data_IF_233648071602
#
_entry.id   IF_233648071602
#
_cell.length_a   1.000
_cell.length_b   1.000
_cell.length_c   1.000
_cell.angle_alpha   90.00
_cell.angle_beta   90.00
_cell.angle_gamma   90.00
#
_symmetry.space_group_name_H-M   'P 1'
#
loop_
_entity.id
_entity.type
_entity.pdbx_description
1 polymer ?
#
# COMPACT_ATOMS: atom_id res chain seq x y z
N UNK A 1 -23.54 4.61 52.41
CA UNK A 1 -22.34 4.97 51.99
C UNK A 1 -22.61 5.87 51.24
N UNK A 2 -21.96 7.04 51.10
CA UNK A 2 -21.72 8.36 50.82
C UNK A 2 -21.51 8.42 49.13
N UNK A 3 -22.17 9.08 48.51
CA UNK A 3 -22.38 9.13 47.10
C UNK A 3 -20.29 9.42 46.21
N UNK A 4 -19.55 10.08 47.72
CA UNK A 4 -18.07 10.37 47.45
C UNK A 4 -17.36 8.60 47.38
N UNK A 5 -17.75 7.86 48.25
CA UNK A 5 -17.38 6.25 48.54
C UNK A 5 -17.81 5.68 47.12
N UNK A 6 -18.61 5.95 46.56
CA UNK A 6 -18.97 5.45 45.33
C UNK A 6 -18.29 5.51 43.90
N UNK A 7 -17.90 6.72 44.16
CA UNK A 7 -16.83 7.47 42.65
C UNK A 7 -15.74 7.06 42.97
N UNK A 8 -15.16 7.03 44.28
CA UNK A 8 -14.34 6.58 44.51
C UNK A 8 -13.79 5.05 44.23
N UNK A 9 -14.54 4.10 44.50
CA UNK A 9 -14.76 2.99 44.00
C UNK A 9 -14.78 2.89 42.42
N UNK A 10 -15.41 3.43 41.91
CA UNK A 10 -15.75 3.82 40.05
C UNK A 10 -14.35 3.78 39.81
N UNK A 11 -13.56 4.92 40.09
CA UNK A 11 -12.27 5.38 39.58
C UNK A 11 -11.33 4.42 40.13
N UNK A 12 -11.08 3.91 41.28
CA UNK A 12 -10.24 2.88 41.59
C UNK A 12 -10.74 1.41 40.52
N UNK A 13 -11.96 1.13 40.15
CA UNK A 13 -12.11 0.02 39.51
C UNK A 13 -11.82 0.20 37.70
N UNK A 14 -12.14 2.03 37.53
CA UNK A 14 -11.66 2.29 36.44
C UNK A 14 -9.72 2.14 36.23
N UNK A 15 -9.51 2.54 36.74
CA UNK A 15 -7.67 2.72 37.45
C UNK A 15 -7.28 0.84 37.00
N UNK A 16 -7.53 -0.01 37.87
CA UNK A 16 -7.87 -1.31 37.69
C UNK A 16 -7.92 -1.84 36.08
N UNK A 17 -9.35 -1.43 35.34
CA UNK A 17 -9.61 -2.20 34.38
C UNK A 17 -8.63 -1.35 33.25
N UNK A 18 -8.00 0.13 33.15
CA UNK A 18 -7.23 0.42 32.37
C UNK A 18 -5.81 -0.37 32.47
N UNK A 19 -5.54 -0.91 33.59
CA UNK A 19 -4.08 -1.75 34.03
C UNK A 19 -4.32 -2.98 33.51
N UNK A 20 -5.31 -3.41 33.71
CA UNK A 20 -5.89 -4.54 33.21
C UNK A 20 -5.93 -5.12 31.44
N UNK A 21 -6.17 -4.10 30.95
CA UNK A 21 -6.67 -3.12 29.60
C UNK A 21 -5.04 -3.20 28.69
N UNK A 22 -3.91 -2.79 29.82
CA UNK A 22 -3.00 -1.62 29.36
C UNK A 22 -1.46 -3.61 29.15
N UNK A 23 -1.74 -4.71 29.79
CA UNK A 23 -1.32 -5.82 29.75
C UNK A 23 -2.51 -6.33 28.58
N UNK A 24 -3.13 -6.19 27.90
CA UNK A 24 -4.11 -6.58 26.80
C UNK A 24 -4.26 -5.74 25.40
N UNK A 25 -2.80 -5.50 24.78
CA UNK A 25 -2.77 -5.28 23.91
C UNK A 25 -3.21 -5.68 22.38
N UNK A 26 -4.61 -5.86 21.99
CA UNK A 26 -5.40 -6.39 21.15
C UNK A 26 -5.65 -5.71 19.92
N UNK A 27 -5.12 -4.96 19.34
CA UNK A 27 -5.36 -4.43 18.24
C UNK A 27 -4.48 -4.04 17.43
N UNK A 28 -4.47 -4.00 16.54
CA UNK A 28 -4.13 -4.98 15.01
C UNK A 28 -4.18 -6.38 15.06
N UNK A 29 -5.06 -6.86 16.12
CA UNK A 29 -5.26 -7.85 16.20
C UNK A 29 -4.25 -9.14 16.50
N UNK A 30 -3.19 -8.87 16.64
CA UNK A 30 -2.00 -9.46 17.18
C UNK A 30 -1.59 -9.80 18.93
N UNK A 31 -2.12 -10.65 19.25
CA UNK A 31 -1.99 -11.19 20.62
C UNK A 31 -1.06 -10.78 21.22
N UNK A 32 -0.19 -10.09 22.63
CA UNK A 32 0.96 -9.79 22.44
C UNK A 32 1.95 -11.22 22.92
N UNK A 33 0.97 -12.31 23.23
CA UNK A 33 2.19 -13.86 23.32
C UNK A 33 2.48 -14.28 21.06
N UNK A 34 1.64 -14.07 20.85
CA UNK A 34 1.18 -14.40 19.06
C UNK A 34 2.50 -13.37 18.38
N UNK A 35 1.98 -12.03 19.17
CA UNK A 35 3.17 -10.65 18.39
C UNK A 35 4.73 -10.92 18.71
N UNK A 36 4.94 -11.56 20.33
CA UNK A 36 6.26 -11.98 20.29
C UNK A 36 6.92 -13.12 19.79
N UNK A 37 6.03 -14.02 19.61
CA UNK A 37 6.64 -15.19 19.07
C UNK A 37 6.80 -15.19 17.01
N UNK A 38 5.71 -14.09 16.81
CA UNK A 38 6.26 -14.10 15.26
C UNK A 38 7.44 -13.06 15.02
N UNK A 39 7.74 -11.86 16.35
CA UNK A 39 9.15 -11.51 15.53
C UNK A 39 10.12 -11.98 16.58
N UNK A 40 10.40 -13.21 17.15
CA UNK A 40 11.24 -14.11 17.08
C UNK A 40 11.49 -14.80 16.08
N UNK A 41 10.49 -14.95 15.34
CA UNK A 41 10.48 -16.10 14.17
C UNK A 41 11.15 -15.21 13.21
N UNK A 42 11.29 -13.96 13.69
CA UNK A 42 11.89 -12.75 12.38
C UNK A 42 10.35 -12.78 11.26
N UNK A 43 9.41 -13.45 11.44
CA UNK A 43 8.06 -12.80 10.34
C UNK A 43 7.50 -11.74 10.58
N UNK A 44 7.73 -10.97 12.08
CA UNK A 44 7.11 -9.54 12.29
C UNK A 44 7.74 -8.99 12.56
N UNK A 45 9.01 -7.81 11.48
CA UNK A 45 9.72 -6.79 12.02
C UNK A 45 9.34 -5.52 11.57
N UNK A 46 10.42 -4.39 11.38
CA UNK A 46 10.17 -3.34 11.35
C UNK A 46 11.40 -2.48 10.30
N UNK A 47 11.33 -1.80 9.21
CA UNK A 47 12.00 -1.14 8.61
C UNK A 47 12.08 0.40 8.71
N UNK A 48 13.16 0.88 8.63
CA UNK A 48 13.53 2.78 8.01
C UNK A 48 13.01 3.08 6.98
N UNK A 49 13.05 3.82 6.67
CA UNK A 49 13.21 5.08 5.61
C UNK A 49 14.14 4.51 4.07
N UNK A 50 14.99 4.20 5.36
CA UNK A 50 16.06 3.56 4.20
C UNK A 50 16.39 2.19 4.08
N UNK A 51 15.20 0.96 4.41
CA UNK A 51 15.23 0.07 4.03
C UNK A 51 15.73 -0.77 5.28
N UNK A 52 16.26 -0.38 6.18
CA UNK A 52 17.31 -1.44 7.01
C UNK A 52 16.40 -1.69 8.42
N UNK A 53 16.61 -2.72 8.87
CA UNK A 53 15.41 -3.43 9.53
C UNK A 53 16.61 -3.32 10.81
N UNK A 54 15.33 -2.61 11.90
CA UNK A 54 15.20 -1.72 12.51
C UNK A 54 15.08 -3.01 14.03
N UNK A 55 15.51 -2.54 15.46
CA UNK A 55 14.82 -3.60 16.70
C UNK A 55 13.85 -3.03 17.24
N UNK A 56 12.73 -3.30 17.57
CA UNK A 56 11.41 -3.43 17.95
C UNK A 56 11.84 -1.84 19.29
N UNK A 57 13.14 -1.91 19.95
CA UNK A 57 13.49 -1.05 21.36
C UNK A 57 14.03 0.28 20.68
N UNK A 58 14.67 0.51 19.06
CA UNK A 58 15.26 1.40 18.83
C UNK A 58 13.67 2.21 18.06
N UNK A 59 12.64 1.67 17.65
CA UNK A 59 11.63 2.04 16.76
C UNK A 59 10.65 2.89 17.93
N UNK A 60 10.75 2.81 18.81
CA UNK A 60 9.91 3.99 19.58
C UNK A 60 10.70 5.38 19.61
N UNK A 61 11.63 5.77 19.27
CA UNK A 61 12.24 7.37 18.99
C UNK A 61 12.00 7.98 17.38
N UNK A 62 11.20 8.06 17.48
CA UNK A 62 10.40 9.01 16.81
C UNK A 62 10.69 9.04 15.33
N UNK A 63 11.19 7.67 14.03
CA UNK A 63 11.19 7.95 12.83
C UNK A 63 10.05 7.48 12.08
N UNK A 64 9.83 7.95 10.94
CA UNK A 64 8.50 6.83 10.13
C UNK A 64 9.07 5.40 9.93
N UNK A 65 8.38 4.52 10.46
CA UNK A 65 9.26 2.96 9.98
C UNK A 65 8.01 2.50 9.61
N UNK A 66 8.26 1.13 8.78
CA UNK A 66 7.19 0.58 8.32
C UNK A 66 7.53 -0.91 9.09
N UNK A 67 6.02 -0.91 9.64
CA UNK A 67 5.64 -2.96 10.11
C UNK A 67 5.26 -3.85 8.86
N UNK A 68 6.11 -4.98 8.89
CA UNK A 68 5.95 -5.85 7.81
C UNK A 68 5.91 -7.14 8.64
N UNK A 69 4.83 -7.94 8.06
CA UNK A 69 4.43 -9.23 8.52
C UNK A 69 4.89 -9.93 7.33
N UNK A 70 5.61 -10.90 7.21
CA UNK A 70 5.86 -11.88 6.36
C UNK A 70 7.24 -12.37 6.30
N UNK A 71 7.92 -13.72 5.25
CA UNK A 71 7.25 -13.92 4.31
C UNK A 71 5.89 -15.16 4.34
N UNK A 72 4.53 -14.78 3.29
CA UNK A 72 3.43 -15.55 3.81
C UNK A 72 3.45 -15.81 2.05
N UNK A 73 3.12 -17.56 2.26
CA UNK A 73 3.51 -18.18 1.12
C UNK A 73 1.87 -17.79 0.50
N UNK A 74 1.77 -17.26 -0.79
CA UNK A 74 0.18 -17.08 -1.51
C UNK A 74 0.15 -17.47 -2.65
N UNK A 75 -0.80 -18.59 -2.69
CA UNK A 75 -0.60 -19.20 -3.81
C UNK A 75 -1.69 -18.19 -4.53
N UNK A 76 -1.50 -17.59 -5.96
CA UNK A 76 -2.03 -17.33 -7.00
C UNK A 76 -2.79 -17.50 -7.94
N UNK A 77 -3.87 -17.33 -8.63
CA UNK A 77 -4.43 -17.71 -9.74
C UNK A 77 -3.91 -17.43 -10.68
N UNK A 78 -3.81 -18.23 -11.69
CA UNK A 78 -2.19 -17.76 -13.00
C UNK A 78 -1.29 -17.87 -12.50
N UNK A 79 -0.66 -18.37 -11.48
CA UNK A 79 0.34 -18.45 -11.14
C UNK A 79 1.49 -19.73 -11.01
N UNK A 80 2.37 -19.74 -11.89
CA UNK A 80 2.71 -21.18 -11.60
C UNK A 80 4.27 -21.05 -10.67
N UNK A 81 4.66 -19.72 -10.39
CA UNK A 81 6.16 -19.62 -9.65
C UNK A 81 5.29 -18.91 -8.20
N UNK A 82 6.07 -19.67 -7.03
CA UNK A 82 5.30 -19.48 -5.42
C UNK A 82 5.44 -18.15 -5.46
N UNK A 83 5.02 -17.50 -5.12
CA UNK A 83 4.95 -15.95 -4.22
C UNK A 83 4.53 -16.08 -2.92
N UNK A 84 5.62 -15.23 -2.18
CA UNK A 84 5.95 -14.46 -0.95
C UNK A 84 4.90 -13.41 -0.82
N UNK A 85 3.86 -12.94 -0.11
CA UNK A 85 3.45 -12.10 0.25
C UNK A 85 4.22 -11.53 1.68
N UNK A 86 4.21 -10.46 2.02
CA UNK A 86 4.44 -8.78 2.83
C UNK A 86 3.21 -8.00 2.83
N UNK A 87 2.48 -7.76 4.21
CA UNK A 87 1.82 -7.23 4.49
C UNK A 87 2.48 -6.03 5.20
N UNK A 88 2.60 -4.70 5.03
CA UNK A 88 3.03 -3.53 5.37
C UNK A 88 2.47 -2.51 5.68
N UNK A 89 2.53 -1.92 6.86
CA UNK A 89 1.88 -0.63 7.49
C UNK A 89 3.14 0.49 8.32
N UNK A 90 2.43 1.48 7.61
CA UNK A 90 3.43 2.73 8.55
C UNK A 90 3.15 2.74 10.09
N UNK A 91 3.76 2.34 10.71
CA UNK A 91 3.81 2.26 12.38
C UNK A 91 2.98 3.67 13.02
N UNK A 92 3.08 5.10 12.49
CA UNK A 92 2.24 6.17 12.53
C UNK A 92 0.48 5.90 12.50
N UNK A 93 0.49 4.94 11.61
CA UNK A 93 -0.60 4.68 11.25
C UNK A 93 -1.24 3.40 12.28
N UNK A 94 -0.19 3.00 12.42
CA UNK A 94 -0.59 1.41 13.67
C UNK A 94 -1.16 1.94 14.84
N UNK A 95 -0.22 3.15 15.39
CA UNK A 95 -0.17 3.82 16.84
C UNK A 95 -2.08 4.56 17.55
N UNK A 96 -1.88 5.18 16.02
CA UNK A 96 -3.24 5.93 15.93
C UNK A 96 -4.12 5.33 16.08
N UNK A 97 -4.18 4.04 15.45
CA UNK A 97 -6.12 2.72 15.31
C UNK A 97 -5.10 2.11 17.54
N UNK A 98 -4.04 1.77 17.39
CA UNK A 98 -3.49 1.36 18.93
C UNK A 98 -4.69 2.17 19.67
N UNK A 99 -4.39 3.60 19.84
CA UNK A 99 -5.25 4.47 20.96
C UNK A 99 -6.37 4.54 19.97
N UNK A 100 -7.24 4.32 19.31
CA UNK A 100 -8.86 4.38 19.16
C UNK A 100 -9.40 3.62 19.33
N UNK A 101 -8.50 2.21 19.38
CA UNK A 101 -8.81 1.14 19.73
C UNK A 101 -9.16 0.58 21.44
N UNK A 102 -8.32 1.56 22.34
CA UNK A 102 -8.11 0.95 23.53
C UNK A 102 -9.23 1.84 24.02
N UNK A 103 -10.05 3.44 23.41
CA UNK A 103 -10.90 3.98 23.99
C UNK A 103 -12.55 3.17 23.31
N UNK A 104 -12.07 2.41 22.15
CA UNK A 104 -13.39 1.46 21.56
C UNK A 104 -13.85 0.37 22.47
N UNK A 105 -12.87 -0.17 23.22
CA UNK A 105 -12.43 -1.15 24.13
C UNK A 105 -13.73 -0.81 25.25
N UNK A 106 -13.38 0.09 25.93
CA UNK A 106 -13.93 0.97 26.87
C UNK A 106 -14.86 1.02 26.96
N UNK A 107 -15.82 0.73 25.98
CA UNK A 107 -17.25 1.17 25.31
C UNK A 107 -18.09 0.08 24.51
N UNK A 108 -17.41 -1.01 24.58
CA UNK A 108 -18.08 -2.43 24.06
C UNK A 108 -18.56 -2.49 22.51
N UNK A 109 -18.45 -1.51 22.10
CA UNK A 109 -18.45 -1.40 20.39
C UNK A 109 -17.48 -2.47 19.77
N UNK A 110 -18.26 -3.13 19.14
CA UNK A 110 -17.84 -4.48 17.90
C UNK A 110 -18.10 -3.76 16.83
N UNK A 111 -19.08 -2.65 16.19
CA UNK A 111 -18.70 -2.55 15.08
C UNK A 111 -18.11 -1.31 14.74
N UNK A 112 -17.48 -0.46 16.08
CA UNK A 112 -16.57 0.18 15.58
C UNK A 112 -15.07 -0.24 15.32
N UNK A 113 -14.92 -1.68 15.50
CA UNK A 113 -14.19 -2.20 14.90
C UNK A 113 -13.40 -2.15 13.18
N UNK A 114 -14.58 -2.75 13.03
CA UNK A 114 -14.39 -2.34 11.67
C UNK A 114 -13.86 -1.40 10.25
N UNK A 115 -14.56 -0.13 11.17
CA UNK A 115 -14.55 1.43 10.35
C UNK A 115 -13.01 1.15 11.09
N UNK A 116 -12.36 0.85 12.33
CA UNK A 116 -10.61 1.07 12.60
C UNK A 116 -9.55 0.83 11.16
N UNK A 117 -10.14 -0.75 11.37
CA UNK A 117 -9.45 -1.73 10.50
C UNK A 117 -9.15 -0.85 8.44
N UNK A 118 -10.63 -0.14 8.36
CA UNK A 118 -10.47 0.49 7.19
C UNK A 118 -9.62 1.86 6.71
N UNK A 119 -9.83 1.99 7.76
CA UNK A 119 -8.74 3.27 8.03
C UNK A 119 -7.19 3.40 7.39
N UNK A 120 -6.98 1.73 7.66
CA UNK A 120 -5.24 0.99 8.14
C UNK A 120 -4.97 1.23 6.26
N UNK A 121 -4.18 1.79 5.95
CA UNK A 121 -3.30 1.43 4.63
C UNK A 121 -2.27 0.58 4.88
N UNK A 122 -2.91 -0.80 4.46
CA UNK A 122 -1.92 -1.53 4.42
C UNK A 122 -1.49 -2.09 2.88
N UNK A 123 -0.10 -1.66 2.69
CA UNK A 123 0.51 -1.77 1.53
C UNK A 123 0.62 -3.26 1.22
N UNK A 124 0.68 -3.91 0.39
CA UNK A 124 1.70 -5.72 -0.10
C UNK A 124 2.85 -5.49 -0.70
N UNK A 125 3.45 -6.32 -0.36
CA UNK A 125 4.77 -6.83 -1.46
C UNK A 125 4.61 -7.88 -1.91
N UNK A 126 4.59 -8.40 -3.20
CA UNK A 126 4.42 -9.86 -3.76
C UNK A 126 5.48 -10.41 -4.46
N UNK A 127 6.28 -10.98 -4.07
CA UNK A 127 7.87 -11.62 -3.73
C UNK A 127 7.72 -12.70 -5.02
N UNK A 128 8.34 -12.78 -5.69
CA UNK A 128 8.80 -14.25 -7.03
C UNK A 128 10.57 -13.86 -6.94
N UNK A 129 10.88 -15.39 -6.51
CA UNK A 129 11.93 -15.61 -6.54
C UNK A 129 12.75 -15.19 -5.17
N UNK A 130 13.99 -15.76 -5.07
CA UNK A 130 14.87 -15.30 -3.85
C UNK A 130 15.62 -13.98 -3.70
N UNK A 131 15.17 -12.36 -2.99
CA UNK A 131 15.55 -11.26 -2.86
C UNK A 131 17.49 -11.47 -3.19
N UNK A 132 17.59 -12.25 -2.35
CA UNK A 132 19.23 -12.28 -2.06
C UNK A 132 19.88 -12.72 -3.48
N UNK A 133 19.10 -13.28 -4.61
CA UNK A 133 19.68 -13.59 -5.60
C UNK A 133 19.59 -12.72 -6.74
N UNK A 134 19.04 -12.09 -6.62
CA UNK A 134 18.71 -10.28 -7.49
C UNK A 134 19.63 -9.86 -7.72
N UNK A 135 20.08 -9.40 -9.06
CA UNK A 135 21.04 -8.69 -9.84
C UNK A 135 20.37 -7.35 -10.58
N UNK A 136 19.27 -7.79 -11.45
CA UNK A 136 18.40 -6.88 -11.85
C UNK A 136 17.06 -7.20 -11.85
N UNK A 137 16.50 -7.24 -10.70
CA UNK A 137 14.66 -7.96 -10.65
C UNK A 137 13.85 -6.74 -11.73
N UNK A 138 12.58 -7.03 -11.87
CA UNK A 138 11.57 -7.17 -12.32
C UNK A 138 10.64 -6.41 -11.31
N UNK A 139 10.42 -5.36 -11.48
CA UNK A 139 9.42 -4.06 -10.58
C UNK A 139 8.45 -4.01 -10.71
N UNK A 140 7.09 -4.21 -9.96
CA UNK A 140 6.32 -3.34 -10.15
C UNK A 140 5.96 -2.16 -8.85
N UNK A 141 5.62 -1.23 -9.33
CA UNK A 141 5.09 -0.41 -8.08
C UNK A 141 3.55 0.03 -8.50
N UNK A 142 2.75 -0.50 -8.26
CA UNK A 142 1.40 -0.80 -8.29
C UNK A 142 0.23 0.29 -7.40
N UNK A 143 -0.35 1.28 -7.96
CA UNK A 143 -1.37 1.87 -7.18
C UNK A 143 -2.81 1.35 -7.25
N UNK A 144 -3.00 1.15 -6.02
CA UNK A 144 -4.31 0.71 -6.13
C UNK A 144 -5.51 1.23 -6.93
N UNK A 145 -6.66 0.39 -7.44
CA UNK A 145 -7.44 0.78 -8.52
C UNK A 145 -8.45 -0.30 -8.34
N UNK A 146 -10.01 -0.19 -7.12
CA UNK A 146 -10.78 -1.30 -6.78
C UNK A 146 -10.91 -1.36 -7.74
N UNK A 147 -12.00 -0.43 -8.78
CA UNK A 147 -12.76 -0.77 -10.01
C UNK A 147 -11.33 -1.60 -11.08
N UNK A 148 -11.03 -1.08 -11.35
CA UNK A 148 -9.90 -1.99 -12.09
C UNK A 148 -9.41 -3.28 -11.95
N UNK A 149 -9.04 -3.31 -10.29
CA UNK A 149 -7.82 -4.13 -10.32
C UNK A 149 -9.02 -5.42 -9.93
N UNK A 150 -10.05 -5.12 -9.42
CA UNK A 150 -11.40 -6.20 -8.83
C UNK A 150 -12.47 -6.02 -9.47
N UNK A 151 -13.03 -5.13 -9.98
CA UNK A 151 -14.38 -5.49 -10.35
C UNK A 151 -14.01 -5.31 -12.02
N UNK A 152 -13.02 -5.15 -12.34
CA UNK A 152 -12.13 -5.93 -13.92
C UNK A 152 -12.66 -4.10 -14.70
N UNK A 153 -13.51 -3.25 -14.46
CA UNK A 153 -13.85 -1.99 -15.28
C UNK A 153 -12.80 -1.97 -16.16
N UNK A 154 -13.31 -1.69 -17.58
CA UNK A 154 -12.84 -1.43 -18.65
C UNK A 154 -12.35 0.55 -18.79
N UNK A 155 -12.67 1.02 -17.63
CA UNK A 155 -12.58 2.86 -17.81
C UNK A 155 -10.96 3.09 -17.58
N UNK A 156 -10.39 1.95 -16.80
CA UNK A 156 -8.39 1.73 -16.77
C UNK A 156 -8.12 0.76 -17.34
N UNK A 157 -6.50 0.71 -17.55
CA UNK A 157 -5.69 -0.08 -17.57
C UNK A 157 -5.61 -0.78 -16.60
N UNK A 158 -5.81 -0.17 -15.29
CA UNK A 158 -5.01 -0.92 -14.35
C UNK A 158 -5.09 -2.64 -13.67
N UNK A 159 -6.15 -3.05 -13.82
CA UNK A 159 -6.41 -4.68 -13.76
C UNK A 159 -5.42 -5.00 -14.65
N UNK A 160 -5.70 -4.77 -16.14
CA UNK A 160 -4.77 -5.84 -17.32
C UNK A 160 -3.14 -5.61 -16.65
N UNK A 161 -2.76 -4.02 -16.28
CA UNK A 161 -1.38 -3.93 -15.58
C UNK A 161 -0.79 -4.49 -14.90
N UNK A 162 -1.85 -5.14 -14.07
CA UNK A 162 -1.59 -5.68 -11.88
C UNK A 162 -0.77 -7.16 -12.80
N UNK A 163 -1.87 -7.91 -13.49
CA UNK A 163 -1.83 -9.37 -14.33
C UNK A 163 -1.31 -9.64 -14.86
N UNK A 164 -0.34 -8.67 -16.06
CA UNK A 164 0.46 -8.55 -16.87
C UNK A 164 2.12 -8.47 -16.18
N UNK A 165 1.90 -7.69 -15.48
CA UNK A 165 2.84 -7.53 -14.62
C UNK A 165 3.48 -8.87 -13.96
N UNK A 166 2.44 -8.87 -12.83
CA UNK A 166 2.79 -10.51 -12.35
C UNK A 166 3.07 -11.46 -13.13
N UNK A 167 2.57 -11.94 -14.30
CA UNK A 167 2.87 -12.63 -15.36
C UNK A 167 4.62 -12.01 -15.91
N UNK A 168 4.92 -11.47 -16.04
CA UNK A 168 6.02 -11.20 -16.52
C UNK A 168 7.05 -11.34 -15.36
N UNK A 169 6.85 -11.04 -14.20
CA UNK A 169 7.55 -11.20 -12.89
C UNK A 169 8.08 -12.22 -13.28
N UNK A 170 7.20 -13.58 -12.79
CA UNK A 170 7.49 -14.91 -13.00
C UNK A 170 8.13 -15.55 -13.47
N UNK A 171 8.19 -14.78 -15.07
CA UNK A 171 8.46 -15.61 -16.43
C UNK A 171 10.08 -14.48 -16.53
N UNK A 172 10.16 -13.50 -15.35
CA UNK A 172 11.59 -13.19 -15.63
C UNK A 172 12.50 -14.34 -14.98
N UNK A 173 13.93 -14.38 -15.70
CA UNK A 173 14.59 -14.91 -14.79
C UNK A 173 15.73 -14.52 -13.80
N UNK A 174 15.74 -13.02 -13.47
CA UNK A 174 15.95 -12.64 -11.79
C UNK A 174 14.35 -12.56 -11.40
N UNK A 175 13.36 -13.05 -11.38
CA UNK A 175 12.20 -13.00 -10.62
C UNK A 175 12.12 -11.16 -10.69
N UNK A 176 11.39 -11.14 -9.17
CA UNK A 176 11.36 -9.73 -8.68
C UNK A 176 10.16 -9.07 -7.79
N UNK A 177 9.41 -8.19 -8.08
CA UNK A 177 8.19 -7.76 -6.76
C UNK A 177 7.11 -6.67 -7.71
N UNK A 178 6.29 -6.98 -6.70
CA UNK A 178 4.82 -6.21 -7.27
C UNK A 178 4.92 -5.26 -5.99
N UNK A 179 4.85 -3.89 -5.49
CA UNK A 179 4.71 -3.28 -4.35
C UNK A 179 2.60 -3.23 -4.62
N UNK A 180 1.80 -3.18 -4.06
CA UNK A 180 0.64 -2.48 -4.30
C UNK A 180 0.46 -1.75 -3.06
N UNK A 181 -0.16 -0.45 -3.46
CA UNK A 181 -0.11 0.98 -2.83
C UNK A 181 -1.72 1.05 -2.66
N UNK A 182 -2.38 0.59 -1.41
CA UNK A 182 -3.62 0.47 -1.14
C UNK A 182 -3.93 1.96 -1.01
N UNK A 183 -3.11 3.32 0.10
CA UNK A 183 -3.76 4.27 -0.03
C UNK A 183 -3.03 5.42 -1.65
N UNK A 184 -3.37 4.58 -2.41
CA UNK A 184 -3.22 5.20 -3.84
C UNK A 184 -4.52 5.48 -4.88
N UNK A 185 -5.52 4.81 -4.29
CA UNK A 185 -6.89 4.87 -4.98
C UNK A 185 -6.98 6.12 -5.33
N UNK A 186 -7.64 6.35 -6.31
CA UNK A 186 -7.91 7.58 -7.59
C UNK A 186 -6.73 8.29 -7.34
N UNK A 187 -5.15 8.07 -7.50
CA UNK A 187 -4.24 8.73 -7.10
C UNK A 187 -4.33 9.63 -6.00
N UNK A 188 -4.72 9.06 -5.06
CA UNK A 188 -4.67 9.27 -3.81
C UNK A 188 -5.83 10.16 -3.05
N UNK A 189 -7.17 10.48 -3.94
CA UNK A 189 -8.33 10.48 -3.20
C UNK A 189 -8.93 9.80 -2.32
N UNK A 190 -8.76 8.82 -2.92
CA UNK A 190 -9.59 7.84 -2.58
C UNK A 190 -10.70 7.28 -3.43
N UNK A 191 -11.33 6.02 -2.92
CA UNK A 191 -11.93 5.65 -3.67
C UNK A 191 -13.83 6.36 -4.04
N UNK A 192 -14.33 6.92 -2.81
CA UNK A 192 -15.20 8.21 -2.73
C UNK A 192 -15.34 9.33 -3.47
N UNK A 193 -14.09 10.21 -3.56
CA UNK A 193 -14.18 11.37 -4.33
C UNK A 193 -13.76 10.21 -6.09
N UNK A 194 -13.02 9.58 -6.17
CA UNK A 194 -12.51 8.83 -7.83
C UNK A 194 -14.53 8.92 -8.01
N UNK A 195 -15.35 7.88 -7.82
CA UNK A 195 -16.77 8.04 -7.99
C UNK A 195 -17.21 9.09 -8.06
N UNK A 196 -16.68 10.48 -8.07
CA UNK A 196 -17.63 11.49 -8.15
C UNK A 196 -16.46 11.63 -9.45
N UNK A 197 -15.51 11.56 -9.93
CA UNK A 197 -14.55 12.13 -11.10
C UNK A 197 -15.11 11.71 -12.19
N UNK A 198 -15.85 9.65 -11.67
CA UNK A 198 -16.84 9.35 -13.09
C UNK A 198 -17.48 10.02 -13.43
N UNK A 199 -18.57 10.94 -12.82
CA UNK A 199 -19.50 11.59 -13.15
C UNK A 199 -19.08 12.51 -13.82
N UNK A 200 -18.20 13.17 -13.46
CA UNK A 200 -17.79 14.44 -14.25
C UNK A 200 -16.95 13.94 -15.55
N UNK A 201 -16.42 13.50 -15.65
CA UNK A 201 -16.03 12.37 -16.84
C UNK A 201 -16.90 12.29 -17.96
N UNK A 202 -17.95 11.35 -17.26
CA UNK A 202 -19.07 11.44 -18.16
C UNK A 202 -19.83 12.66 -18.65
N UNK A 203 -19.72 13.72 -17.74
CA UNK A 203 -20.14 14.88 -18.49
C UNK A 203 -19.61 15.86 -19.14
N UNK A 204 -18.28 15.19 -19.84
CA UNK A 204 -17.28 15.70 -20.73
C UNK A 204 -15.64 16.09 -19.99
N UNK A 205 -15.48 16.18 -18.44
CA UNK A 205 -14.49 16.63 -17.86
C UNK A 205 -13.43 15.50 -18.38
N UNK A 206 -11.71 15.58 -18.87
CA UNK A 206 -10.87 14.87 -18.57
C UNK A 206 -10.40 14.14 -16.87
N UNK A 207 -9.51 13.32 -16.75
CA UNK A 207 -9.03 12.42 -15.30
C UNK A 207 -8.84 13.87 -14.80
N UNK A 208 -8.24 14.97 -15.22
CA UNK A 208 -7.27 15.76 -14.61
C UNK A 208 -8.08 16.98 -13.93
N UNK A 209 -8.79 17.40 -14.78
CA UNK A 209 -10.12 18.70 -14.81
C UNK A 209 -10.89 17.71 -13.66
N UNK A 210 -11.20 16.91 -13.75
CA UNK A 210 -12.16 16.55 -13.04
C UNK A 210 -11.88 16.32 -11.16
N UNK A 211 -10.81 16.00 -11.41
CA UNK A 211 -10.10 16.02 -9.72
C UNK A 211 -9.89 17.96 -8.94
N UNK A 212 -9.99 18.26 -9.76
CA UNK A 212 -9.57 19.86 -9.84
C UNK A 212 -11.20 20.86 -9.26
N UNK A 213 -12.20 20.16 -10.11
CA UNK A 213 -13.83 20.31 -10.28
C UNK A 213 -13.93 20.38 -8.46
N UNK A 214 -13.01 19.25 -8.28
CA UNK A 214 -13.82 18.50 -6.63
C UNK A 214 -13.09 19.57 -5.52
N UNK A 215 -11.78 20.41 -6.16
CA UNK A 215 -10.93 21.07 -5.39
C UNK A 215 -9.95 19.93 -5.13
N UNK A 216 -9.35 19.07 -5.49
CA UNK A 216 -8.96 18.34 -4.82
C UNK A 216 -7.31 18.08 -6.10
N UNK A 217 -6.29 17.81 -5.50
CA UNK A 217 -4.71 17.94 -6.53
C UNK A 217 -5.14 16.89 -7.45
N UNK A 218 -4.32 17.43 -8.81
CA UNK A 218 -4.39 16.39 -9.68
C UNK A 218 -3.46 14.74 -9.62
N UNK A 219 -2.37 14.33 -8.33
CA UNK A 219 -2.12 13.38 -7.52
C UNK A 219 -1.18 14.04 -6.58
N UNK A 220 -1.96 13.34 -5.82
CA UNK A 220 -1.54 13.29 -4.11
C UNK A 220 -0.78 12.05 -3.65
N UNK A 221 -0.39 10.83 -4.82
CA UNK A 221 0.23 9.84 -4.01
C UNK A 221 2.02 9.87 -3.49
N UNK A 222 1.82 9.70 -2.65
CA UNK A 222 3.29 9.50 -1.67
C UNK A 222 4.05 8.15 -2.16
N UNK A 223 5.24 8.31 -2.73
CA UNK A 223 5.84 6.68 -2.82
C UNK A 223 7.09 6.68 -2.03
N UNK A 224 7.19 7.28 -0.43
CA UNK A 224 8.04 7.09 0.68
C UNK A 224 8.13 5.36 1.24
N UNK A 225 6.84 5.24 1.16
CA UNK A 225 6.72 3.50 1.55
C UNK A 225 7.20 2.64 0.22
N UNK A 226 7.21 3.13 -0.76
CA UNK A 226 7.15 1.93 -1.85
C UNK A 226 9.08 2.20 -2.07
N UNK A 227 9.63 3.19 -1.84
CA UNK A 227 10.75 3.52 -1.94
C UNK A 227 11.64 2.86 -0.72
N UNK A 228 11.11 2.98 0.60
CA UNK A 228 11.45 1.93 1.86
C UNK A 228 11.52 0.86 1.71
N UNK A 229 10.34 0.21 0.90
CA UNK A 229 10.29 -0.94 0.35
C UNK A 229 11.24 -1.66 -0.14
N UNK A 230 11.41 -1.00 -1.81
CA UNK A 230 12.07 -1.31 -2.72
C UNK A 230 13.65 -1.46 -2.04
N UNK A 231 13.89 -0.17 -0.92
CA UNK A 231 15.38 -0.59 -1.08
C UNK A 231 15.83 -1.53 0.25
N UNK A 232 14.78 -1.99 0.88
CA UNK A 232 15.34 -3.31 1.77
C UNK A 232 14.97 -4.65 1.25
N UNK A 233 14.14 -4.56 -0.23
CA UNK A 233 14.17 -5.99 -0.96
C UNK A 233 15.51 -5.90 -2.08
N UNK A 234 15.61 -4.50 -2.83
CA UNK A 234 16.37 -4.57 -3.39
C UNK A 234 17.90 -4.29 -3.26
N UNK A 235 18.05 -4.08 -1.70
CA UNK A 235 19.60 -3.66 -1.08
C UNK A 235 20.19 -2.97 -2.02
N UNK A 236 20.39 -1.91 -2.72
CA UNK A 236 20.82 -1.13 -3.65
C UNK A 236 20.98 -1.76 -5.06
N UNK A 237 20.81 -2.90 -5.30
CA UNK A 237 20.97 -3.17 -6.98
C UNK A 237 20.24 -2.51 -7.79
N UNK A 238 20.80 -2.47 -9.07
CA UNK A 238 19.54 -1.85 -10.24
C UNK A 238 18.42 -2.48 -10.22
N UNK A 239 17.56 -2.01 -10.82
CA UNK A 239 16.12 -2.87 -10.90
C UNK A 239 15.45 -2.00 -12.17
N UNK A 240 14.28 -3.22 -12.92
CA UNK A 240 13.92 -2.61 -13.96
C UNK A 240 12.18 -2.31 -13.42
N UNK A 241 12.29 -0.99 -13.66
CA UNK A 241 10.78 -0.38 -13.00
C UNK A 241 9.63 -0.32 -14.43
N UNK A 242 8.91 -1.89 -14.10
CA UNK A 242 7.60 -1.46 -15.27
C UNK A 242 6.42 -0.22 -14.92
N UNK A 243 6.85 0.41 -15.74
CA UNK A 243 5.77 1.87 -15.60
C UNK A 243 5.97 2.58 -17.34
N UNK A 244 4.94 3.18 -17.07
CA UNK A 244 4.86 4.30 -18.27
C UNK A 244 4.82 5.68 -17.81
N UNK A 245 4.88 6.00 -16.64
CA UNK A 245 4.96 7.22 -15.51
C UNK A 245 6.20 7.88 -15.42
N UNK A 246 6.55 8.83 -16.80
CA UNK A 246 8.20 8.88 -16.24
C UNK A 246 8.10 9.59 -14.10
N UNK A 247 7.21 10.68 -14.15
CA UNK A 247 7.11 10.97 -12.71
C UNK A 247 7.38 9.56 -11.72
N UNK A 248 6.78 8.95 -11.86
CA UNK A 248 7.08 7.38 -11.07
C UNK A 248 8.75 7.38 -10.54
N UNK A 249 9.23 7.32 -11.75
CA UNK A 249 10.81 7.03 -11.95
C UNK A 249 11.30 8.18 -10.88
N UNK A 250 11.40 9.45 -11.28
CA UNK A 250 12.02 10.91 -10.79
C UNK A 250 11.40 10.85 -9.12
N UNK A 251 10.47 10.66 -8.80
CA UNK A 251 9.86 10.74 -7.33
C UNK A 251 10.89 9.48 -6.37
N UNK A 252 10.74 8.06 -7.50
CA UNK A 252 11.43 7.47 -6.61
C UNK A 252 13.00 7.63 -6.54
N UNK A 253 13.56 7.78 -7.12
CA UNK A 253 15.14 8.70 -7.84
C UNK A 253 15.34 9.90 -6.43
N UNK A 254 14.73 10.69 -6.42
CA UNK A 254 14.39 11.76 -5.72
C UNK A 254 14.43 11.13 -4.15
N UNK A 255 13.64 10.29 -3.91
CA UNK A 255 13.87 8.83 -2.21
C UNK A 255 15.46 8.78 -2.18
N UNK A 256 15.97 8.46 -3.36
CA UNK A 256 17.36 8.13 -3.17
C UNK A 256 17.41 5.95 -3.94
N UNK A 257 16.72 5.97 -4.85
CA UNK A 257 16.87 4.86 -5.35
C UNK A 257 17.54 5.18 -6.80
N UNK A 258 18.51 4.97 -6.23
CA UNK A 258 19.75 4.96 -7.99
C UNK A 258 19.40 3.84 -9.06
N UNK A 259 20.09 3.56 -10.19
CA UNK A 259 20.18 2.61 -11.18
C UNK A 259 18.68 2.13 -11.56
N UNK A 260 17.59 2.91 -11.66
CA UNK A 260 16.27 2.75 -12.08
C UNK A 260 16.15 2.52 -13.71
N UNK A 261 16.00 1.15 -14.51
CA UNK A 261 15.66 1.35 -15.75
C UNK A 261 14.42 1.01 -16.02
N UNK A 262 13.96 1.68 -16.61
CA UNK A 262 12.61 2.06 -16.58
C UNK A 262 11.85 1.01 -18.05
N UNK A 263 11.13 0.27 -17.66
CA UNK A 263 10.77 -0.90 -19.13
C UNK A 263 9.02 -0.13 -19.08
N UNK A 264 9.21 -0.30 -20.53
CA UNK A 264 7.45 -0.25 -21.03
C UNK A 264 6.41 -1.32 -20.35
N UNK A 265 5.26 -0.91 -20.43
CA UNK A 265 4.44 -1.29 -19.96
C UNK A 265 2.33 -0.84 -19.95
N UNK A 266 2.43 -1.32 -20.83
CA UNK A 266 1.57 -0.78 -21.53
C UNK A 266 0.25 -1.83 -22.07
N UNK A 267 -1.03 -2.10 -21.51
CA UNK A 267 -1.42 -3.07 -21.68
C UNK A 267 -2.69 -3.10 -21.56
N UNK A 268 -4.04 -3.69 -21.79
CA UNK A 268 -5.20 -3.53 -21.73
C UNK A 268 -6.35 -1.88 -22.17
N UNK A 269 -5.63 -1.72 -23.59
CA UNK A 269 -6.09 -0.43 -23.86
C UNK A 269 -7.22 -1.34 -24.83
N UNK A 270 -8.77 -0.57 -24.32
CA UNK A 270 -9.54 -0.53 -25.51
C UNK A 270 -10.54 0.28 -25.61
N UNK A 271 -11.37 0.68 -26.54
CA UNK A 271 -12.34 1.47 -26.89
C UNK A 271 -12.48 2.54 -25.43
N UNK A 272 -13.49 1.83 -24.25
CA UNK A 272 -13.60 2.55 -23.61
C UNK A 272 -12.78 3.42 -22.14
N UNK A 273 -11.19 3.29 -22.09
CA UNK A 273 -10.25 3.76 -21.75
C UNK A 273 -9.49 4.05 -22.54
N UNK A 274 -9.85 4.53 -23.95
CA UNK A 274 -8.82 5.45 -24.99
C UNK A 274 -8.37 6.95 -24.35
N UNK A 275 -9.42 7.06 -24.00
CA UNK A 275 -9.77 8.72 -23.61
C UNK A 275 -8.78 8.83 -22.48
N UNK A 276 -9.19 8.41 -21.41
CA UNK A 276 -8.43 8.14 -20.56
C UNK A 276 -6.92 8.22 -20.52
N UNK A 277 -6.65 7.21 -21.39
CA UNK A 277 -5.29 6.97 -21.42
C UNK A 277 -4.42 8.21 -22.88
N UNK A 278 -5.22 9.15 -23.58
CA UNK A 278 -4.62 9.60 -24.27
C UNK A 278 -4.69 11.37 -23.10
N UNK A 279 -5.79 11.41 -22.70
CA UNK A 279 -5.05 12.22 -21.51
C UNK A 279 -4.19 11.74 -20.52
N UNK A 280 -3.45 11.17 -20.47
CA UNK A 280 -2.65 10.31 -20.00
C UNK A 280 -1.43 10.56 -20.64
N UNK A 281 -1.27 10.34 -22.03
CA UNK A 281 -0.26 10.76 -22.78
C UNK A 281 -0.21 12.09 -22.60
N UNK A 282 -0.91 13.13 -22.88
CA UNK A 282 -1.09 14.57 -23.19
C UNK A 282 -0.46 14.95 -21.61
N UNK A 283 -0.68 14.78 -20.52
CA UNK A 283 -0.06 14.55 -19.56
C UNK A 283 1.27 14.07 -19.08
N UNK A 284 2.56 13.78 -19.78
CA UNK A 284 3.70 13.41 -20.25
C UNK A 284 4.04 11.62 -20.04
N UNK A 285 2.80 11.00 -19.70
CA UNK A 285 2.98 9.63 -19.76
C UNK A 285 3.44 9.18 -21.10
N UNK A 286 4.84 8.14 -21.33
CA UNK A 286 5.35 7.29 -21.96
C UNK A 286 4.40 6.16 -23.50
N UNK A 287 3.66 6.92 -23.69
CA UNK A 287 2.65 6.07 -24.54
C UNK A 287 2.67 6.58 -25.97
N UNK A 288 3.08 5.32 -27.05
CA UNK A 288 3.27 5.72 -28.39
C UNK A 288 1.72 5.92 -28.95
N UNK A 289 1.72 6.60 -30.32
CA UNK A 289 0.29 6.44 -30.71
C UNK A 289 -0.39 5.12 -30.90
N UNK A 290 0.63 4.11 -31.36
CA UNK A 290 0.45 3.00 -32.14
C UNK A 290 0.08 2.08 -30.38
N UNK A 291 0.57 2.52 -29.01
CA UNK A 291 0.24 2.05 -27.84
C UNK A 291 -1.17 2.07 -27.91
N UNK A 292 -2.11 3.57 -28.48
CA UNK A 292 -3.20 3.75 -28.34
C UNK A 292 -4.37 3.09 -29.39
N UNK A 293 -3.95 2.31 -29.98
CA UNK A 293 -4.34 1.63 -31.44
C UNK A 293 -4.83 2.90 -32.76
N UNK A 294 -4.66 2.76 -33.91
CA UNK A 294 -5.08 3.01 -34.80
C UNK A 294 -7.00 3.66 -34.72
N UNK A 295 -7.15 5.00 -34.88
CA UNK A 295 -8.59 5.05 -35.76
C UNK A 295 -8.43 3.72 -37.40
#
# INVERSE_FOLDING_TARGET
>A
MTVKSAIAKAAIAHRKFRRMLHNSRMFTYIDSTVRQRLTTQGSLFQIDREGARIDSAKARSGGATISMLGPIPLPLCDMHAEVEWYACVRNTELGKIEELADDLRAENHQQSFATLASFMAVNSVLVVGDPKTWRDPLVRVHSCCMTGDVFGSERCECGPQMKTALARIQDDEQGGLVIYMSGHEGRGIGLWAKAATYLLQDAGEDTYQANRSLGLPDDSRDFSDAAALLKYFVDGQPFRLLTNNPKKVDDLAALGLGDITRVKHVVGVTDNNRRYLTAKQDWGHKLDVEDLGKE
#
